data_IF_890298959286
#
_entry.id   IF_890298959286
#
_cell.length_a   1.000
_cell.length_b   1.000
_cell.length_c   1.000
_cell.angle_alpha   90.00
_cell.angle_beta   90.00
_cell.angle_gamma   90.00
#
_symmetry.space_group_name_H-M   'P 1'
#
loop_
_entity.id
_entity.type
_entity.pdbx_description
1 polymer ?
#
# COMPACT_ATOMS: atom_id res chain seq x y z
N UNK A 1 -9.62 -25.71 -21.44
CA UNK A 1 -9.95 -25.30 -19.69
C UNK A 1 -9.83 -23.54 -19.76
N UNK A 2 -10.81 -22.85 -19.31
CA UNK A 2 -11.09 -21.43 -19.26
C UNK A 2 -9.70 -21.42 -18.05
N UNK A 3 -8.79 -20.49 -17.98
CA UNK A 3 -7.73 -20.52 -17.01
C UNK A 3 -8.35 -19.37 -16.58
N UNK A 4 -8.94 -19.41 -15.12
CA UNK A 4 -9.61 -18.22 -13.99
C UNK A 4 -8.57 -17.03 -14.15
N UNK A 5 -9.18 -15.66 -14.38
CA UNK A 5 -8.53 -14.42 -14.17
C UNK A 5 -8.39 -14.01 -12.42
N UNK A 6 -7.42 -14.30 -11.62
CA UNK A 6 -7.32 -14.33 -10.52
C UNK A 6 -7.14 -12.97 -9.53
N UNK A 7 -6.89 -12.03 -10.83
CA UNK A 7 -5.99 -10.60 -10.34
C UNK A 7 -7.09 -9.33 -9.97
N UNK A 8 -7.97 -9.98 -10.69
CA UNK A 8 -9.47 -8.87 -10.84
C UNK A 8 -10.04 -9.35 -8.98
N UNK A 9 -10.15 -10.01 -8.46
CA UNK A 9 -10.18 -10.32 -7.19
C UNK A 9 -9.04 -9.70 -6.21
N UNK A 10 -8.38 -9.18 -6.57
CA UNK A 10 -7.21 -8.58 -5.81
C UNK A 10 -7.73 -7.36 -5.30
N UNK A 11 -8.88 -6.05 -6.26
CA UNK A 11 -9.34 -4.70 -5.70
C UNK A 11 -10.13 -5.45 -4.63
N UNK A 12 -11.53 -5.92 -4.79
CA UNK A 12 -12.38 -6.12 -3.34
C UNK A 12 -10.87 -6.49 -2.25
N UNK A 13 -10.35 -7.82 -2.86
CA UNK A 13 -9.46 -8.04 -1.36
C UNK A 13 -8.59 -6.89 -0.86
N UNK A 14 -8.06 -6.10 -1.53
CA UNK A 14 -7.54 -4.86 -1.01
C UNK A 14 -8.22 -3.39 -0.62
N UNK A 15 -9.74 -3.75 -1.03
CA UNK A 15 -10.43 -2.68 -0.30
C UNK A 15 -11.04 -3.19 1.12
N UNK A 16 -11.27 -5.01 1.02
CA UNK A 16 -11.30 -5.54 2.51
C UNK A 16 -10.80 -5.26 3.39
N UNK A 17 -9.08 -5.75 3.03
CA UNK A 17 -7.65 -5.06 3.74
C UNK A 17 -8.22 -3.74 4.46
N UNK A 18 -8.50 -3.28 3.67
CA UNK A 18 -8.71 -1.06 3.98
C UNK A 18 -9.44 -1.13 5.33
N UNK A 19 -10.67 -1.79 5.14
CA UNK A 19 -11.29 -1.96 6.13
C UNK A 19 -10.76 -2.31 7.83
N UNK A 20 -9.88 -2.93 7.40
CA UNK A 20 -9.12 -3.93 8.74
C UNK A 20 -8.99 -2.79 9.77
N UNK A 21 -7.97 -1.74 9.61
CA UNK A 21 -7.51 -0.85 10.83
C UNK A 21 -9.11 0.22 10.94
N UNK A 22 -9.75 0.33 10.22
CA UNK A 22 -10.87 1.32 10.41
C UNK A 22 -12.13 0.11 11.94
N UNK A 23 -12.25 -0.75 11.72
CA UNK A 23 -12.48 -2.01 12.58
C UNK A 23 -11.79 -1.71 13.58
N UNK A 24 -10.71 -1.93 13.22
CA UNK A 24 -9.52 -1.82 14.64
C UNK A 24 -9.41 -0.97 15.81
N UNK A 25 -9.77 0.08 14.89
CA UNK A 25 -10.19 1.57 15.58
C UNK A 25 -11.14 1.79 16.22
N UNK A 26 -12.22 0.97 15.78
CA UNK A 26 -13.53 1.16 16.57
C UNK A 26 -13.37 0.69 18.26
N UNK A 27 -13.52 -0.72 17.54
CA UNK A 27 -13.01 -2.24 18.45
C UNK A 27 -11.97 -1.29 19.95
N UNK A 28 -10.83 -0.68 19.43
CA UNK A 28 -10.32 -0.04 20.35
C UNK A 28 -11.25 1.35 21.57
N UNK A 29 -12.03 1.90 21.00
CA UNK A 29 -13.00 2.92 21.46
C UNK A 29 -14.16 2.36 22.16
N UNK A 30 -14.65 1.61 21.61
CA UNK A 30 -15.74 0.93 22.22
C UNK A 30 -15.35 0.12 23.46
N UNK A 31 -14.26 -0.70 23.65
CA UNK A 31 -13.64 -1.62 25.18
C UNK A 31 -13.57 -0.26 25.68
N UNK A 32 -12.96 0.90 25.36
CA UNK A 32 -12.05 1.61 26.59
C UNK A 32 -13.08 2.63 27.14
N UNK A 33 -14.31 2.93 26.12
CA UNK A 33 -15.93 3.87 26.90
C UNK A 33 -16.91 2.80 26.90
N UNK A 34 -16.78 1.52 27.67
CA UNK A 34 -17.62 0.61 28.04
C UNK A 34 -18.79 0.50 26.85
N UNK A 35 -18.38 0.52 25.83
CA UNK A 35 -20.12 0.59 24.66
C UNK A 35 -20.42 1.95 24.38
N UNK A 36 -20.08 3.04 25.23
CA UNK A 36 -20.14 4.58 24.59
C UNK A 36 -19.90 4.95 23.47
N UNK A 37 -20.49 4.16 21.78
CA UNK A 37 -19.88 5.21 20.74
C UNK A 37 -20.81 5.92 20.33
N UNK A 38 -21.21 7.16 19.99
CA UNK A 38 -21.96 8.26 19.22
C UNK A 38 -21.81 7.63 17.81
N UNK A 39 -22.76 6.66 16.99
CA UNK A 39 -23.70 6.67 15.83
C UNK A 39 -23.96 7.26 15.35
N UNK A 40 -24.64 8.67 15.48
CA UNK A 40 -24.78 9.50 15.06
C UNK A 40 -23.83 10.50 14.20
N UNK A 41 -22.64 10.95 14.87
CA UNK A 41 -21.30 11.24 14.59
C UNK A 41 -20.17 10.68 15.08
N UNK A 42 -19.74 9.61 14.64
CA UNK A 42 -18.67 8.38 15.03
C UNK A 42 -17.41 9.83 14.36
N UNK A 43 -17.19 10.51 13.55
CA UNK A 43 -16.24 11.29 13.46
C UNK A 43 -16.17 12.73 13.67
N UNK A 44 -17.15 12.84 14.57
CA UNK A 44 -17.19 14.53 15.19
C UNK A 44 -16.37 15.03 16.24
N UNK A 45 -15.98 15.98 16.38
CA UNK A 45 -14.78 16.77 16.82
C UNK A 45 -15.55 16.26 18.21
N UNK A 46 -16.79 16.40 18.48
CA UNK A 46 -16.87 16.49 20.28
C UNK A 46 -16.92 15.08 20.68
N UNK A 47 -17.49 13.88 19.53
CA UNK A 47 -16.92 12.53 20.30
C UNK A 47 -15.59 12.80 20.53
N UNK A 48 -14.48 13.20 19.69
CA UNK A 48 -13.20 12.85 19.65
C UNK A 48 -12.85 13.67 20.65
N UNK A 49 -12.75 14.67 21.72
CA UNK A 49 -12.82 15.29 22.58
C UNK A 49 -12.91 14.35 23.82
N UNK A 50 -14.42 13.96 23.73
CA UNK A 50 -14.88 13.34 24.69
C UNK A 50 -13.91 12.15 25.05
N UNK A 51 -13.96 11.24 23.79
CA UNK A 51 -12.65 10.01 23.73
C UNK A 51 -11.28 10.36 24.07
N UNK A 52 -10.58 11.92 23.95
CA UNK A 52 -9.63 12.60 24.73
C UNK A 52 -9.53 12.71 26.08
N UNK A 53 -11.00 13.14 26.19
CA UNK A 53 -10.99 13.14 28.08
C UNK A 53 -11.01 11.77 28.32
N UNK A 54 -11.24 10.43 27.94
CA UNK A 54 -12.04 9.37 28.47
C UNK A 54 -10.73 8.87 28.40
N UNK A 55 -9.81 8.40 27.68
CA UNK A 55 -9.17 7.49 27.10
C UNK A 55 -7.63 8.16 27.84
N UNK A 56 -6.76 6.80 27.52
CA UNK A 56 -5.41 6.63 28.15
C UNK A 56 -4.94 7.52 26.24
N UNK A 57 -3.78 8.52 26.60
CA UNK A 57 -3.20 8.88 25.67
C UNK A 57 -2.79 7.64 24.20
N UNK A 58 -2.40 6.97 25.01
CA UNK A 58 -1.68 5.28 24.22
C UNK A 58 -2.86 4.73 23.28
N UNK A 59 -3.70 4.34 23.73
CA UNK A 59 -5.44 3.65 23.60
C UNK A 59 -5.99 5.33 22.42
N UNK A 60 -5.90 6.38 22.91
CA UNK A 60 -6.41 6.79 22.03
C UNK A 60 -5.14 7.15 20.50
N UNK A 61 -4.49 7.44 20.64
CA UNK A 61 -2.63 7.37 19.91
C UNK A 61 -3.03 6.41 18.79
N UNK A 62 -2.89 5.37 18.98
CA UNK A 62 -3.35 4.10 18.08
C UNK A 62 -4.38 3.94 17.42
N UNK A 63 -5.43 4.27 18.36
CA UNK A 63 -7.08 4.34 17.28
C UNK A 63 -6.83 5.21 16.36
N UNK A 64 -6.50 6.26 16.32
CA UNK A 64 -6.09 7.37 15.82
C UNK A 64 -4.64 7.37 14.06
N UNK A 65 -4.15 6.12 14.79
CA UNK A 65 -3.24 6.11 14.14
C UNK A 65 -3.84 4.76 12.85
N UNK A 66 -4.59 3.98 13.00
CA UNK A 66 -5.44 3.10 12.66
C UNK A 66 -6.21 3.51 11.64
N UNK A 67 -6.98 4.91 12.23
CA UNK A 67 -7.78 5.31 11.18
C UNK A 67 -6.81 5.70 9.61
N UNK A 68 -5.71 7.14 10.63
CA UNK A 68 -5.15 7.06 9.62
C UNK A 68 -4.39 6.47 8.31
N UNK A 69 -4.39 4.99 8.73
CA UNK A 69 -3.89 3.70 8.11
C UNK A 69 -5.07 3.48 7.06
N UNK A 70 -6.62 3.44 7.76
CA UNK A 70 -7.66 3.37 6.56
C UNK A 70 -7.66 4.45 5.73
N UNK A 71 -7.84 5.50 6.30
CA UNK A 71 -7.77 6.67 5.10
C UNK A 71 -6.64 6.36 4.02
N UNK A 72 -5.26 6.31 4.42
CA UNK A 72 -4.49 5.90 3.49
C UNK A 72 -4.62 4.65 2.19
N UNK A 73 -4.59 4.01 2.91
CA UNK A 73 -5.54 2.60 2.23
C UNK A 73 -6.73 2.83 1.32
N UNK A 74 -7.41 3.91 1.24
CA UNK A 74 -8.10 4.22 0.73
C UNK A 74 -7.76 5.12 -0.44
N UNK A 75 -7.10 6.01 -0.22
CA UNK A 75 -6.53 7.00 -1.13
C UNK A 75 -5.55 5.99 -1.98
N UNK A 76 -4.92 4.96 -1.47
CA UNK A 76 -4.19 4.44 -2.38
C UNK A 76 -5.01 3.50 -3.47
N UNK A 77 -6.46 2.82 -2.99
CA UNK A 77 -7.06 1.92 -3.59
C UNK A 77 -7.48 2.65 -5.52
N UNK A 78 -8.06 4.15 -5.40
CA UNK A 78 -7.89 3.96 -7.31
C UNK A 78 -6.31 4.00 -7.64
N UNK A 79 -5.54 3.87 -7.57
CA UNK A 79 -4.49 4.19 -8.43
C UNK A 79 -4.12 1.78 -8.45
N UNK A 80 -4.21 1.51 -7.12
CA UNK A 80 -4.42 -0.12 -7.30
C UNK A 80 -5.05 -0.51 -7.89
N UNK A 81 -6.47 -0.09 -8.40
CA UNK A 81 -7.79 -0.54 -9.12
C UNK A 81 -7.36 -0.43 -10.30
N UNK A 82 -6.96 0.87 -10.76
CA UNK A 82 -6.79 0.90 -12.08
C UNK A 82 -5.15 0.09 -12.86
N UNK A 83 -4.24 0.30 -12.17
CA UNK A 83 -3.11 -0.50 -12.17
C UNK A 83 -3.39 -2.09 -12.48
N UNK A 84 -4.55 -2.78 -11.78
CA UNK A 84 -4.83 -4.37 -12.04
C UNK A 84 -5.51 -4.47 -13.19
N UNK A 85 -6.53 -2.95 -13.27
CA UNK A 85 -7.66 -3.25 -14.69
C UNK A 85 -6.58 -2.99 -15.92
N UNK A 86 -5.60 -2.27 -16.14
CA UNK A 86 -5.08 -1.91 -16.97
C UNK A 86 -4.11 -2.71 -17.50
N UNK A 87 -3.37 -3.25 -16.21
CA UNK A 87 -2.41 -4.83 -16.52
C UNK A 87 -3.48 -6.09 -17.29
N UNK A 88 -4.86 -6.27 -16.88
CA UNK A 88 -5.75 -7.44 -16.89
C UNK A 88 -5.94 -6.86 -18.78
N UNK A 89 -6.32 -5.68 -19.09
CA UNK A 89 -6.57 -5.12 -20.46
C UNK A 89 -5.59 -5.16 -21.14
N UNK A 90 -4.56 -5.33 -21.25
CA UNK A 90 -2.91 -5.36 -21.92
C UNK A 90 -2.66 -6.76 -21.81
N UNK A 91 -3.82 -7.81 -20.72
CA UNK A 91 -3.34 -9.49 -21.02
C UNK A 91 -2.22 -9.72 -20.68
N UNK A 92 -1.69 -9.15 -18.86
CA UNK A 92 -0.53 -9.27 -18.71
C UNK A 92 -0.14 -10.37 -17.64
N UNK A 93 -1.51 -11.18 -17.65
CA UNK A 93 -1.37 -12.11 -16.58
C UNK A 93 -2.24 -13.92 -16.57
N UNK A 94 -2.20 -14.33 -15.88
CA UNK A 94 -2.47 -15.44 -15.00
C UNK A 94 -1.36 -16.54 -14.23
N UNK A 95 -2.21 -16.60 -13.07
CA UNK A 95 -1.44 -17.26 -11.80
C UNK A 95 -0.66 -16.14 -10.75
N UNK A 96 -1.43 -16.00 -9.71
CA UNK A 96 -0.51 -15.58 -8.31
C UNK A 96 -0.19 -16.55 -7.52
N UNK A 97 1.31 -15.79 -7.20
CA UNK A 97 2.32 -15.68 -5.94
C UNK A 97 3.69 -15.84 -6.25
N UNK A 98 3.94 -14.76 -5.45
CA UNK A 98 5.38 -14.79 -4.99
C UNK A 98 6.62 -14.54 -5.86
N UNK A 99 7.40 -13.01 -5.46
CA UNK A 99 8.75 -12.92 -5.84
C UNK A 99 9.04 -11.27 -4.95
N UNK A 100 9.05 -10.99 -3.78
CA UNK A 100 10.02 -9.66 -2.90
C UNK A 100 11.15 -9.69 -3.20
N UNK A 101 11.95 -8.83 -4.45
CA UNK A 101 13.29 -8.50 -4.39
C UNK A 101 13.16 -7.23 -4.07
N UNK A 102 12.02 -5.85 -4.05
CA UNK A 102 12.28 -4.73 -3.85
C UNK A 102 12.71 -4.05 -2.53
N UNK A 103 12.40 -4.78 -1.56
CA UNK A 103 12.64 -3.91 -0.41
C UNK A 103 13.79 -3.70 0.26
N UNK A 104 14.89 -4.70 -0.47
CA UNK A 104 16.82 -4.88 0.33
C UNK A 104 17.17 -3.56 0.15
N UNK A 105 17.14 -2.82 -1.07
CA UNK A 105 18.34 -1.75 -1.25
C UNK A 105 18.05 -0.91 -0.19
N UNK A 106 16.30 -0.11 -0.21
CA UNK A 106 16.45 1.18 0.33
C UNK A 106 16.71 0.97 1.73
N UNK A 107 16.81 -0.22 2.56
CA UNK A 107 17.07 -0.37 3.77
C UNK A 107 17.97 -0.15 4.91
N UNK A 108 19.27 -0.69 3.77
CA UNK A 108 20.51 -0.47 4.04
C UNK A 108 21.32 0.53 3.61
N UNK A 109 20.95 1.51 3.03
CA UNK A 109 21.52 2.87 2.51
C UNK A 109 20.81 3.84 3.72
N UNK A 110 19.66 3.39 4.10
CA UNK A 110 18.94 4.29 5.48
C UNK A 110 19.73 4.50 6.71
N UNK A 111 20.26 3.26 7.12
CA UNK A 111 20.52 2.87 8.38
C UNK A 111 21.64 4.10 8.71
N UNK A 112 22.40 4.80 7.54
CA UNK A 112 23.74 5.59 7.77
C UNK A 112 23.28 6.95 8.04
N UNK A 113 22.28 7.59 7.85
CA UNK A 113 22.22 9.27 7.75
C UNK A 113 21.63 9.59 8.83
N UNK A 114 21.98 10.82 9.07
CA UNK A 114 20.90 11.64 9.96
C UNK A 114 19.69 11.51 9.82
N UNK A 115 19.31 12.45 10.87
CA UNK A 115 17.56 12.18 11.05
C UNK A 115 17.09 13.44 10.34
N UNK A 116 17.58 14.50 9.68
CA UNK A 116 17.30 15.80 9.58
C UNK A 116 17.08 15.86 7.86
N UNK A 117 18.24 14.75 7.36
CA UNK A 117 18.71 14.78 5.62
C UNK A 117 17.81 13.46 5.36
N UNK A 118 17.34 13.01 6.18
CA UNK A 118 16.44 11.63 6.01
C UNK A 118 15.00 12.20 4.96
N UNK A 119 14.39 13.27 5.41
CA UNK A 119 13.08 13.39 5.72
C UNK A 119 13.25 13.94 3.90
N UNK A 120 14.23 14.99 3.17
CA UNK A 120 14.59 15.56 2.08
C UNK A 120 14.88 14.38 0.81
N UNK A 121 15.96 13.64 1.59
CA UNK A 121 16.83 12.89 0.92
C UNK A 121 15.82 11.38 0.29
N UNK A 122 14.71 11.00 1.73
CA UNK A 122 13.87 9.83 1.20
C UNK A 122 12.60 10.92 -0.21
N UNK A 123 12.61 11.80 0.09
CA UNK A 123 11.22 12.75 -0.92
C UNK A 123 12.25 12.55 -2.35
N UNK A 124 13.75 12.84 -2.09
CA UNK A 124 14.45 12.56 -3.37
C UNK A 124 14.90 11.06 -3.73
N UNK A 125 15.36 10.36 -3.31
CA UNK A 125 15.35 8.46 -3.31
C UNK A 125 14.04 8.24 -3.62
N UNK A 126 12.66 8.71 -3.36
CA UNK A 126 11.30 7.97 -3.50
C UNK A 126 10.84 8.40 -5.01
N UNK A 127 11.16 9.67 -5.40
CA UNK A 127 11.48 10.43 -6.85
C UNK A 127 12.07 9.25 -7.72
N UNK A 128 13.40 9.18 -7.42
CA UNK A 128 14.35 8.61 -7.89
C UNK A 128 14.33 7.06 -8.02
N UNK A 129 13.55 6.65 -7.20
CA UNK A 129 13.07 4.84 -7.28
C UNK A 129 11.59 5.01 -8.12
N UNK A 130 10.91 6.02 -8.34
CA UNK A 130 9.69 5.46 -8.80
C UNK A 130 10.24 6.36 -10.33
N UNK A 131 11.25 7.13 -10.57
CA UNK A 131 12.00 7.45 -11.87
C UNK A 131 12.52 5.77 -12.44
N UNK A 132 13.45 5.60 -11.57
CA UNK A 132 13.95 4.43 -11.77
C UNK A 132 13.52 2.76 -12.08
N UNK A 133 12.53 3.01 -11.62
CA UNK A 133 11.57 1.53 -11.52
C UNK A 133 10.78 1.54 -13.11
N UNK A 134 10.52 3.07 -13.84
CA UNK A 134 10.36 2.84 -15.37
C UNK A 134 11.39 2.48 -15.93
N UNK A 135 12.26 2.60 -15.39
CA UNK A 135 14.52 2.88 -16.49
C UNK A 135 13.99 1.25 -16.37
N UNK A 136 14.31 0.67 -15.14
CA UNK A 136 14.64 -0.66 -15.02
C UNK A 136 14.04 -1.93 -15.79
N UNK A 137 12.48 -1.60 -16.31
CA UNK A 137 11.80 -2.08 -17.74
C UNK A 137 12.18 -2.11 -18.72
N UNK A 138 13.41 -1.32 -19.15
CA UNK A 138 14.15 -1.30 -20.33
C UNK A 138 15.15 -2.47 -20.46
N UNK A 139 15.47 -2.89 -18.68
CA UNK A 139 16.97 -3.40 -19.19
C UNK A 139 16.77 -5.19 -19.20
N UNK A 140 15.71 -5.29 -19.37
CA UNK A 140 15.27 -6.66 -19.09
C UNK A 140 14.10 -7.10 -20.30
N UNK A 141 14.84 -7.03 -21.44
CA UNK A 141 14.49 -7.51 -22.56
C UNK A 141 15.11 -9.12 -22.45
N UNK A 142 14.59 -9.96 -21.90
CA UNK A 142 14.87 -11.43 -22.10
C UNK A 142 14.90 -12.43 -20.97
N UNK A 143 14.07 -13.45 -21.08
CA UNK A 143 13.60 -14.47 -19.82
C UNK A 143 12.12 -13.90 -19.13
N UNK A 144 11.37 -14.61 -19.59
CA UNK A 144 10.00 -15.14 -18.93
C UNK A 144 9.21 -13.95 -18.68
N UNK A 145 8.65 -13.33 -19.33
CA UNK A 145 7.55 -11.94 -19.10
C UNK A 145 6.03 -12.44 -18.82
N UNK A 146 5.93 -13.26 -18.71
CA UNK A 146 4.90 -13.97 -18.38
C UNK A 146 4.01 -14.41 -16.74
N UNK A 147 5.08 -15.04 -16.44
CA UNK A 147 5.52 -15.23 -15.12
C UNK A 147 5.69 -13.99 -14.10
N UNK A 148 6.26 -12.97 -14.78
CA UNK A 148 6.77 -11.90 -13.66
C UNK A 148 5.63 -11.10 -13.38
N UNK A 149 4.61 -10.31 -14.26
CA UNK A 149 4.07 -9.53 -13.59
C UNK A 149 2.89 -9.51 -12.91
N UNK A 150 2.54 -11.19 -12.79
CA UNK A 150 0.96 -11.25 -11.35
C UNK A 150 1.48 -11.08 -10.14
N UNK A 151 2.98 -11.25 -9.94
CA UNK A 151 3.32 -11.19 -8.51
C UNK A 151 3.42 -9.94 -8.02
N UNK A 152 2.89 -8.64 -8.65
CA UNK A 152 2.82 -7.60 -8.12
C UNK A 152 1.51 -6.94 -7.69
N UNK A 153 0.43 -7.56 -7.81
CA UNK A 153 -0.77 -7.61 -6.98
C UNK A 153 -0.62 -8.68 -5.60
N UNK A 154 0.07 -9.70 -5.58
CA UNK A 154 -0.14 -10.24 -4.19
C UNK A 154 1.25 -9.84 -3.64
N UNK A 155 2.36 -9.35 -4.27
CA UNK A 155 2.99 -8.03 -3.34
C UNK A 155 2.56 -7.20 -2.53
N UNK A 156 1.54 -6.33 -3.83
CA UNK A 156 1.20 -5.12 -2.95
C UNK A 156 0.47 -5.14 -1.92
N UNK A 157 -0.33 -6.25 -1.76
CA UNK A 157 -1.42 -6.54 -0.46
C UNK A 157 -0.57 -7.22 0.41
N UNK A 158 0.49 -7.95 0.15
CA UNK A 158 1.64 -8.17 1.56
C UNK A 158 1.97 -6.88 1.77
N UNK A 159 2.20 -6.29 1.18
CA UNK A 159 2.98 -4.51 1.00
C UNK A 159 2.07 -4.31 2.30
N UNK A 160 0.70 -3.59 1.86
CA UNK A 160 -0.12 -2.80 2.30
C UNK A 160 -0.54 -4.04 4.40
N UNK A 161 -0.42 -4.98 4.33
CA UNK A 161 -0.43 -5.37 5.40
C UNK A 161 0.54 -5.29 6.10
N UNK A 162 1.76 -5.16 5.78
CA UNK A 162 3.18 -5.02 6.49
C UNK A 162 3.14 -3.55 6.77
N UNK A 163 2.50 -2.79 6.10
CA UNK A 163 2.24 -1.18 6.39
C UNK A 163 1.45 -0.58 6.99
N UNK A 164 0.12 -1.13 7.15
CA UNK A 164 -0.92 -1.33 8.29
C UNK A 164 -0.30 -1.39 9.45
N UNK A 165 0.53 -2.84 9.55
CA UNK A 165 0.76 -3.15 11.10
C UNK A 165 1.85 -1.87 11.85
N UNK A 166 2.73 -1.61 10.59
CA UNK A 166 3.65 -0.58 10.71
C UNK A 166 3.47 0.77 11.36
N UNK A 167 2.29 1.17 10.50
CA UNK A 167 1.68 2.48 10.79
C UNK A 167 0.99 2.60 12.63
N UNK A 168 0.09 1.71 12.80
CA UNK A 168 -0.49 1.52 13.97
C UNK A 168 0.41 1.21 15.16
N UNK A 169 1.24 -0.07 14.80
CA UNK A 169 2.32 -0.06 15.92
C UNK A 169 3.31 0.58 16.71
N UNK A 170 4.19 1.24 15.10
CA UNK A 170 5.23 2.21 15.69
C UNK A 170 5.08 3.69 16.15
N UNK A 171 5.49 3.29 17.12
CA UNK A 171 5.54 4.99 17.75
C UNK A 171 6.95 6.30 17.51
N UNK A 172 8.30 5.30 17.45
CA UNK A 172 9.01 5.76 16.97
C UNK A 172 9.51 6.57 15.99
N UNK A 173 10.01 7.58 15.99
CA UNK A 173 10.20 8.79 14.88
C UNK A 173 11.60 7.79 13.63
N UNK A 174 12.17 7.20 14.08
CA UNK A 174 13.42 6.52 13.34
C UNK A 174 13.01 5.32 12.49
N UNK A 175 11.38 4.59 13.78
CA UNK A 175 11.04 2.94 12.37
C UNK A 175 9.62 3.89 12.03
N UNK A 176 9.35 4.90 12.37
CA UNK A 176 7.56 5.45 11.23
C UNK A 176 8.69 5.78 9.94
N UNK A 177 9.92 5.67 9.38
CA UNK A 177 10.65 5.86 8.42
C UNK A 177 10.39 4.40 7.38
N UNK A 178 9.98 3.37 8.44
CA UNK A 178 9.66 1.69 7.58
C UNK A 178 8.43 1.73 7.29
N UNK A 179 7.83 2.85 7.25
CA UNK A 179 6.36 2.56 7.19
C UNK A 179 6.38 3.97 5.40
N UNK A 180 7.67 4.70 5.31
CA UNK A 180 7.29 5.40 4.06
C UNK A 180 7.80 4.24 3.20
N UNK A 181 9.02 3.61 3.31
CA UNK A 181 9.88 2.96 2.56
C UNK A 181 8.94 1.29 2.10
N UNK A 182 8.07 0.68 2.98
CA UNK A 182 7.12 -0.22 2.76
C UNK A 182 5.87 0.63 1.71
N UNK A 183 5.41 1.60 1.79
CA UNK A 183 4.26 2.66 0.99
C UNK A 183 5.04 2.65 -0.29
N UNK A 184 5.99 3.45 -0.76
CA UNK A 184 6.35 3.68 -1.79
C UNK A 184 7.14 1.92 -2.43
N UNK A 185 7.44 1.24 -1.60
CA UNK A 185 7.69 -0.03 -2.07
C UNK A 185 5.92 -0.78 -3.07
N UNK A 186 5.07 -0.59 -2.39
CA UNK A 186 3.47 -0.78 -2.42
C UNK A 186 3.50 -0.19 -3.92
N UNK A 187 3.42 1.58 -3.69
CA UNK A 187 2.99 2.21 -5.06
C UNK A 187 4.21 2.50 -5.89
N UNK A 188 5.34 1.58 -6.18
CA UNK A 188 6.38 0.92 -7.42
C UNK A 188 5.64 -0.20 -7.82
N UNK A 189 4.88 -0.97 -7.30
CA UNK A 189 4.32 -2.35 -7.61
C UNK A 189 3.02 -1.65 -8.65
N UNK A 190 2.29 -0.40 -8.29
CA UNK A 190 1.17 -0.27 -9.00
C UNK A 190 1.98 0.65 -10.23
N UNK A 191 2.48 1.03 -10.17
CA UNK A 191 3.47 2.28 -11.22
C UNK A 191 3.77 1.14 -12.31
N UNK A 192 4.89 0.31 -11.77
CA UNK A 192 5.32 -0.79 -12.96
C UNK A 192 4.31 -1.35 -13.90
N UNK A 193 2.89 -2.16 -12.92
CA UNK A 193 1.89 -2.39 -13.76
C UNK A 193 1.39 -1.30 -14.96
N UNK A 194 1.20 -0.18 -14.42
CA UNK A 194 0.58 0.78 -15.39
C UNK A 194 2.03 1.16 -16.51
N UNK A 195 2.88 1.39 -15.99
CA UNK A 195 3.75 1.26 -17.34
C UNK A 195 4.17 0.16 -18.24
N UNK A 196 4.12 -0.81 -17.72
CA UNK A 196 3.74 -2.47 -18.81
C UNK A 196 2.83 -2.65 -19.04
N UNK A 197 1.71 -2.13 -19.13
CA UNK A 197 0.24 -1.87 -19.81
C UNK A 197 0.69 -1.19 -20.76
N UNK A 198 1.09 0.25 -20.42
CA UNK A 198 1.07 1.06 -21.53
C UNK A 198 2.13 0.87 -22.95
N UNK A 199 3.05 -0.01 -22.63
CA UNK A 199 4.30 -0.30 -23.24
C UNK A 199 3.15 -1.48 -24.09
N UNK A 200 2.79 -2.22 -23.57
CA UNK A 200 1.83 -3.62 -24.65
C UNK A 200 0.85 -2.70 -25.33
N UNK A 201 0.17 -1.69 -25.00
CA UNK A 201 -0.84 -0.70 -25.85
C UNK A 201 -0.16 0.02 -26.88
N UNK A 202 0.99 0.71 -26.39
CA UNK A 202 1.73 1.18 -27.61
C UNK A 202 2.52 0.34 -28.79
N UNK A 203 2.95 -0.71 -28.30
CA UNK A 203 3.81 -1.94 -29.55
C UNK A 203 2.46 -2.39 -29.88
N UNK A 204 0.96 -1.89 -29.90
CA UNK A 204 0.21 -2.49 -31.39
C UNK A 204 -0.17 -4.20 -31.14
N UNK A 205 0.16 -4.27 -29.48
CA UNK A 205 -0.15 -6.33 -29.31
C UNK A 205 -1.56 -6.23 -28.80
N UNK A 206 -2.33 -5.02 -28.74
CA UNK A 206 -4.11 -5.24 -29.02
C UNK A 206 -4.34 -5.42 -27.55
N UNK A 207 -5.60 -4.29 -27.17
CA UNK A 207 -6.17 -4.38 -26.21
C UNK A 207 -6.91 -5.90 -26.37
N UNK A 208 -7.11 -6.79 -25.08
CA UNK A 208 -8.57 -7.87 -25.27
C UNK A 208 -9.53 -7.50 -24.73
N UNK A 209 -9.96 -6.64 -25.59
CA UNK A 209 -11.22 -6.47 -25.59
C UNK A 209 -12.64 -7.72 -25.61
#
# INVERSE_FOLDING_TARGET
MTTSNYSIYAIPAFYILALVPQFYSHLLVIRATNGRFDNVNPRGASFAETCKKSLDKATWGRSERARAAHTNALENLPLFASAVICANMAGLEKGMVNSVRILVYPLCYLKSLPLSETYYGMILVSVLIILSSSCFSLLAIGSDADLKNLKMCGAFLGLRVVYTFVYIVVESPKLALTRTLVWMTSVGCCMTLLFKAGNVLVDGKGMRL
#
